data_IF_572832201964
#
_entry.id   IF_572832201964
#
_cell.length_a   1.000
_cell.length_b   1.000
_cell.length_c   1.000
_cell.angle_alpha   90.00
_cell.angle_beta   90.00
_cell.angle_gamma   90.00
#
_symmetry.space_group_name_H-M   'P 1'
#
loop_
_entity.id
_entity.type
_entity.pdbx_description
1 polymer ?
#
# COMPACT_ATOMS: atom_id res chain seq x y z
N UNK A 1 19.52 -12.00 12.52
CA UNK A 1 19.46 -10.62 12.89
C UNK A 1 18.50 -10.06 12.41
N UNK A 2 18.29 -10.54 10.90
CA UNK A 2 17.11 -10.59 9.88
C UNK A 2 15.62 -11.15 10.21
N UNK A 3 15.41 -12.14 10.61
CA UNK A 3 14.33 -13.28 10.85
C UNK A 3 14.10 -12.66 12.05
N UNK A 4 14.77 -12.30 13.09
CA UNK A 4 14.32 -11.62 14.13
C UNK A 4 14.19 -10.63 14.68
N UNK A 5 14.27 -9.13 13.70
CA UNK A 5 13.78 -8.48 13.61
C UNK A 5 12.63 -8.32 12.68
N UNK A 6 12.50 -9.10 11.77
CA UNK A 6 11.29 -9.19 10.83
C UNK A 6 10.12 -9.84 12.32
N UNK A 7 10.69 -10.20 12.49
CA UNK A 7 9.16 -11.13 13.91
C UNK A 7 9.10 -10.11 15.04
N UNK A 8 10.00 -9.38 15.42
CA UNK A 8 9.94 -8.58 16.53
C UNK A 8 9.09 -7.55 15.72
N UNK A 9 8.99 -7.06 14.79
CA UNK A 9 8.32 -6.07 14.16
C UNK A 9 6.90 -5.93 13.90
N UNK A 10 6.42 -7.46 13.12
CA UNK A 10 5.10 -7.45 12.66
C UNK A 10 4.48 -8.09 13.99
N UNK A 11 5.43 -8.64 14.80
CA UNK A 11 4.58 -9.62 16.03
C UNK A 11 3.43 -8.81 16.72
N UNK A 12 3.75 -7.49 17.23
CA UNK A 12 2.99 -6.45 17.71
C UNK A 12 1.70 -6.39 16.76
N UNK A 13 2.09 -5.65 16.16
CA UNK A 13 1.08 -5.06 14.77
C UNK A 13 0.17 -6.25 14.64
N UNK A 14 0.78 -7.39 14.32
CA UNK A 14 -0.39 -8.67 14.23
C UNK A 14 -1.00 -8.76 15.35
N UNK A 15 -0.87 -9.47 16.39
CA UNK A 15 -1.93 -9.31 17.80
C UNK A 15 -2.23 -8.22 17.89
N UNK A 16 -2.76 -6.79 17.84
CA UNK A 16 -3.31 -5.70 18.06
C UNK A 16 -4.38 -5.84 16.64
N UNK A 17 -3.45 -6.08 15.56
CA UNK A 17 -5.42 -6.62 14.21
C UNK A 17 -5.26 -7.36 14.13
N UNK A 18 -5.53 -8.50 15.19
CA UNK A 18 -6.15 -9.86 15.79
C UNK A 18 -7.54 -9.10 16.38
N UNK A 19 -6.91 -8.29 17.34
CA UNK A 19 -7.99 -7.96 18.27
C UNK A 19 -8.91 -7.11 17.82
N UNK A 20 -8.19 -6.42 17.28
CA UNK A 20 -9.02 -4.67 16.65
C UNK A 20 -10.11 -5.63 15.41
N UNK A 21 -9.80 -6.87 14.28
CA UNK A 21 -10.79 -7.37 13.51
C UNK A 21 -11.82 -8.04 14.42
N UNK A 22 -11.31 -8.94 15.41
CA UNK A 22 -12.43 -9.51 16.05
C UNK A 22 -13.14 -8.12 17.01
N UNK A 23 -12.50 -7.33 17.45
CA UNK A 23 -13.86 -6.69 18.27
C UNK A 23 -14.69 -5.62 17.32
N UNK A 24 -14.13 -5.80 16.02
CA UNK A 24 -15.08 -4.90 14.25
C UNK A 24 -15.82 -5.66 14.12
N UNK A 25 -15.69 -7.27 13.85
CA UNK A 25 -16.88 -7.91 13.54
C UNK A 25 -17.96 -8.10 14.23
N UNK A 26 -17.77 -8.14 15.44
CA UNK A 26 -18.89 -8.22 16.78
C UNK A 26 -18.91 -6.91 17.36
N UNK A 27 -18.61 -6.19 16.95
CA UNK A 27 -19.04 -4.47 17.42
C UNK A 27 -19.93 -3.26 16.24
N UNK A 28 -19.87 -4.01 14.91
CA UNK A 28 -21.02 -2.83 14.09
C UNK A 28 -21.88 -2.75 14.50
N UNK A 29 -22.75 -3.63 15.38
CA UNK A 29 -24.25 -3.21 15.58
C UNK A 29 -23.87 -2.25 17.19
N UNK A 30 -22.77 -1.65 17.90
CA UNK A 30 -22.53 -0.97 18.60
C UNK A 30 -22.79 0.46 17.83
N UNK A 31 -23.94 1.35 18.76
CA UNK A 31 -23.81 2.80 18.40
C UNK A 31 -22.52 3.45 18.77
N UNK A 32 -21.97 4.82 17.93
CA UNK A 32 -21.20 5.11 17.99
C UNK A 32 -19.44 4.41 17.03
N UNK A 33 -20.05 3.10 17.07
CA UNK A 33 -18.71 2.51 16.69
C UNK A 33 -18.45 2.58 14.83
N UNK A 34 -19.18 3.00 14.40
CA UNK A 34 -19.19 3.53 12.82
C UNK A 34 -18.53 5.00 12.94
N UNK A 35 -19.77 5.98 13.85
CA UNK A 35 -18.69 7.19 14.21
C UNK A 35 -17.63 7.45 14.33
N UNK A 36 -16.92 6.51 14.99
CA UNK A 36 -15.86 6.78 15.69
C UNK A 36 -14.67 6.49 13.92
N UNK A 37 -15.09 5.52 13.38
CA UNK A 37 -14.22 5.33 12.12
C UNK A 37 -14.40 6.34 10.90
N UNK A 38 -15.99 7.32 11.37
CA UNK A 38 -16.20 8.50 10.55
C UNK A 38 -15.64 9.75 10.81
N UNK A 39 -15.08 9.84 11.75
CA UNK A 39 -14.63 10.84 12.07
C UNK A 39 -12.85 10.59 12.21
N UNK A 40 -11.84 9.32 11.88
CA UNK A 40 -10.63 8.69 11.61
C UNK A 40 -10.61 9.02 10.20
N UNK A 41 -11.36 8.90 9.11
CA UNK A 41 -10.97 8.66 7.87
C UNK A 41 -10.44 9.83 7.04
N UNK A 42 -11.21 11.35 7.49
CA UNK A 42 -10.34 11.92 6.89
C UNK A 42 -9.18 12.56 7.78
N UNK A 43 -8.64 11.73 8.73
CA UNK A 43 -7.15 12.08 9.02
C UNK A 43 -6.59 11.43 8.71
N UNK A 44 -7.04 9.70 7.82
CA UNK A 44 -6.01 8.95 6.81
C UNK A 44 -6.07 9.62 5.88
N UNK A 45 -6.82 10.01 5.61
CA UNK A 45 -6.49 10.86 4.33
C UNK A 45 -5.11 11.99 4.09
N UNK A 46 -5.64 12.61 5.20
CA UNK A 46 -4.68 13.38 5.48
C UNK A 46 -3.32 13.37 5.43
N UNK A 47 -2.85 12.08 6.23
CA UNK A 47 -1.55 10.79 6.12
C UNK A 47 -1.51 10.57 5.03
N UNK A 48 -2.37 10.51 3.89
CA UNK A 48 -1.91 9.87 2.78
C UNK A 48 -1.50 10.85 1.48
N UNK A 49 -2.37 11.87 1.82
CA UNK A 49 -1.95 13.12 1.11
C UNK A 49 -0.44 14.06 1.85
N UNK A 50 -0.25 14.19 3.25
CA UNK A 50 1.01 14.10 3.63
C UNK A 50 2.40 13.65 3.16
N UNK A 51 1.98 11.77 3.24
CA UNK A 51 2.90 11.39 2.64
C UNK A 51 3.59 11.23 0.76
N UNK A 52 2.36 11.34 0.35
CA UNK A 52 2.64 11.93 -1.29
C UNK A 52 3.53 13.34 -1.27
N UNK A 53 3.27 14.38 -0.79
CA UNK A 53 3.45 15.85 0.07
C UNK A 53 5.30 15.98 0.01
N UNK A 54 5.23 14.53 0.91
CA UNK A 54 6.79 14.80 1.73
C UNK A 54 7.95 14.11 0.54
N UNK A 55 7.30 13.28 0.19
CA UNK A 55 8.04 12.48 -1.31
C UNK A 55 8.42 13.34 -2.20
N UNK A 56 7.38 14.27 -2.96
CA UNK A 56 7.42 15.70 -3.84
C UNK A 56 8.12 15.95 -3.02
N UNK A 57 8.39 16.80 -2.60
CA UNK A 57 9.42 17.75 -1.97
C UNK A 57 10.39 17.58 -2.58
N UNK A 58 11.38 16.57 -2.65
CA UNK A 58 12.79 16.16 -2.98
C UNK A 58 13.11 15.84 -4.12
N UNK A 59 11.71 16.30 -5.15
CA UNK A 59 12.19 16.67 -6.56
C UNK A 59 12.50 17.83 -6.46
N UNK A 60 13.53 18.15 -7.66
CA UNK A 60 14.55 19.39 -7.52
C UNK A 60 13.32 20.02 -9.15
N UNK A 61 12.87 19.02 -10.28
CA UNK A 61 11.93 20.02 -11.29
C UNK A 61 10.63 19.77 -10.80
N UNK A 62 10.26 20.58 -10.21
CA UNK A 62 8.34 20.72 -9.58
C UNK A 62 7.35 20.20 -10.38
N UNK A 63 7.61 21.08 -11.85
CA UNK A 63 6.73 21.19 -12.72
C UNK A 63 6.95 19.87 -13.96
N UNK A 64 8.09 19.34 -14.06
CA UNK A 64 7.78 18.25 -14.56
C UNK A 64 7.04 16.90 -13.89
N UNK A 65 8.01 17.16 -12.43
CA UNK A 65 7.13 15.89 -11.67
C UNK A 65 5.48 16.16 -11.41
N UNK A 66 5.19 17.31 -11.26
CA UNK A 66 3.65 17.82 -11.15
C UNK A 66 3.07 16.64 -12.19
N UNK A 67 3.50 17.40 -13.30
CA UNK A 67 2.65 16.66 -14.37
C UNK A 67 3.00 15.06 -14.41
N UNK A 68 3.83 14.24 -14.13
CA UNK A 68 3.99 13.27 -14.08
C UNK A 68 3.08 12.39 -12.98
N UNK A 69 2.92 12.99 -12.10
CA UNK A 69 1.77 12.78 -11.05
C UNK A 69 0.50 12.95 -11.19
N UNK A 70 0.31 14.02 -12.04
CA UNK A 70 -1.03 13.93 -12.47
C UNK A 70 -1.52 13.02 -13.52
N UNK A 71 -0.54 12.58 -14.50
CA UNK A 71 -0.33 11.62 -15.45
C UNK A 71 -0.65 10.34 -14.79
N UNK A 72 0.19 9.90 -13.82
CA UNK A 72 0.06 8.74 -13.07
C UNK A 72 -1.74 8.30 -12.72
N UNK A 73 -1.72 9.61 -11.59
CA UNK A 73 -3.48 9.60 -10.85
C UNK A 73 -4.33 9.27 -12.40
N UNK A 74 -4.69 10.10 -13.08
CA UNK A 74 -5.44 9.90 -14.12
C UNK A 74 -5.62 8.21 -14.68
N UNK A 75 -4.31 7.69 -15.12
CA UNK A 75 -4.08 6.44 -15.53
C UNK A 75 -4.63 5.26 -14.47
N UNK A 76 -3.98 5.63 -13.08
CA UNK A 76 -4.85 4.73 -12.46
C UNK A 76 -6.22 4.85 -12.14
N UNK A 77 -6.89 5.92 -11.88
CA UNK A 77 -8.51 5.76 -12.20
C UNK A 77 -9.24 5.45 -13.35
N UNK A 78 -8.30 5.70 -14.35
CA UNK A 78 -9.15 4.79 -15.75
C UNK A 78 -8.76 3.96 -16.31
N UNK A 79 -8.01 2.68 -15.60
CA UNK A 79 -7.93 1.64 -15.71
C UNK A 79 -8.05 0.74 -15.11
N UNK A 80 -8.77 -0.20 -15.28
CA UNK A 80 -9.26 -1.34 -14.14
C UNK A 80 -8.03 -2.15 -14.06
N UNK A 81 -7.82 -3.11 -12.97
CA UNK A 81 -7.06 -4.06 -12.93
C UNK A 81 -5.70 -4.04 -12.62
N UNK A 82 -4.68 -4.95 -11.85
CA UNK A 82 -3.35 -4.95 -11.65
C UNK A 82 -2.59 -3.97 -12.73
N UNK A 83 -3.19 -3.72 -14.20
CA UNK A 83 -2.11 -2.94 -15.14
C UNK A 83 -2.64 -1.23 -14.42
N UNK A 84 -3.09 -1.06 -14.21
CA UNK A 84 -3.52 0.15 -13.21
C UNK A 84 -2.91 0.71 -12.45
N UNK A 85 -2.05 -0.32 -11.91
CA UNK A 85 -0.53 -0.01 -11.02
C UNK A 85 0.69 0.38 -11.45
N UNK A 86 0.83 -1.18 -12.84
CA UNK A 86 2.46 -1.36 -13.22
C UNK A 86 2.26 -0.19 -14.01
N UNK A 87 1.44 -0.07 -14.91
CA UNK A 87 1.47 1.11 -16.38
C UNK A 87 1.81 2.37 -16.14
N UNK A 88 1.18 3.12 -15.08
CA UNK A 88 1.68 4.34 -14.74
C UNK A 88 2.93 4.36 -13.84
N UNK A 89 3.15 3.55 -13.53
CA UNK A 89 5.07 3.15 -13.19
C UNK A 89 6.00 3.13 -14.21
N UNK A 90 5.39 2.33 -15.04
CA UNK A 90 6.42 2.50 -15.76
C UNK A 90 6.48 3.37 -16.89
N UNK A 91 5.49 4.04 -17.23
CA UNK A 91 5.38 5.36 -18.18
C UNK A 91 6.21 6.27 -17.62
N UNK A 92 6.09 7.09 -15.90
CA UNK A 92 6.69 7.57 -15.90
C UNK A 92 8.24 7.18 -15.02
N UNK A 93 8.52 5.96 -15.44
CA UNK A 93 10.01 5.25 -15.42
C UNK A 93 10.35 5.83 -16.93
N UNK A 94 9.95 5.17 -18.06
CA UNK A 94 10.38 5.51 -19.16
C UNK A 94 10.68 7.08 -20.03
N UNK A 95 9.37 7.93 -19.16
CA UNK A 95 9.25 8.97 -19.31
C UNK A 95 10.23 9.92 -19.08
N UNK A 96 11.02 9.73 -17.45
CA UNK A 96 11.83 10.91 -16.68
C UNK A 96 13.49 9.73 -17.19
N UNK A 97 13.26 8.95 -17.75
CA UNK A 97 14.85 8.28 -18.59
C UNK A 97 14.51 9.05 -19.78
N UNK A 98 13.51 9.36 -20.73
CA UNK A 98 13.43 10.29 -21.79
C UNK A 98 14.38 11.58 -21.65
N UNK A 99 13.13 12.14 -20.72
CA UNK A 99 13.43 13.41 -20.38
C UNK A 99 14.81 14.07 -19.99
N UNK A 100 15.47 13.54 -19.19
CA UNK A 100 17.04 13.19 -18.62
C UNK A 100 17.80 12.51 -19.08
N UNK A 101 17.85 11.64 -20.26
CA UNK A 101 18.40 10.75 -21.16
C UNK A 101 19.89 11.52 -21.87
N UNK A 102 19.60 13.05 -21.93
CA UNK A 102 21.17 13.71 -22.30
C UNK A 102 22.30 13.77 -21.16
N UNK A 103 21.34 13.45 -20.22
CA UNK A 103 22.76 13.47 -18.91
C UNK A 103 23.99 11.96 -19.00
N UNK A 104 23.02 11.04 -19.62
CA UNK A 104 23.31 9.35 -19.44
C UNK A 104 24.15 9.61 -20.92
N UNK A 105 24.47 9.99 -21.54
CA UNK A 105 25.67 10.16 -23.09
C UNK A 105 27.04 10.44 -22.55
N UNK A 106 26.75 10.76 -21.06
CA UNK A 106 28.24 11.39 -20.82
C UNK A 106 29.15 10.29 -20.12
N UNK A 107 29.01 9.43 -19.50
CA UNK A 107 29.34 8.69 -18.15
C UNK A 107 29.11 6.98 -18.51
N UNK A 108 28.46 6.19 -19.68
CA UNK A 108 28.52 4.80 -19.73
C UNK A 108 29.83 4.00 -21.09
N UNK A 109 30.23 2.92 -20.87
CA UNK A 109 30.96 2.10 -21.36
C UNK A 109 29.41 0.86 -21.70
N UNK A 110 29.38 0.78 -23.22
CA UNK A 110 28.22 0.18 -22.92
C UNK A 110 28.52 -1.64 -22.93
N UNK A 111 29.66 -2.03 -22.79
CA UNK A 111 30.07 -3.30 -22.72
C UNK A 111 29.60 -4.08 -21.74
N UNK A 112 30.10 -2.94 -20.34
CA UNK A 112 30.13 -3.04 -19.07
C UNK A 112 28.40 -3.17 -17.97
N UNK A 113 27.46 -2.40 -19.01
CA UNK A 113 26.50 -2.44 -18.65
C UNK A 113 25.05 -3.81 -19.11
N UNK A 114 25.77 -4.20 -20.07
CA UNK A 114 24.99 -5.29 -20.13
C UNK A 114 25.03 -6.72 -19.44
N UNK A 115 26.08 -6.93 -19.21
CA UNK A 115 26.65 -8.29 -17.77
C UNK A 115 26.02 -7.80 -16.63
N UNK A 116 25.52 -6.41 -16.17
CA UNK A 116 25.09 -5.83 -15.17
C UNK A 116 23.46 -5.75 -15.20
N UNK A 117 23.04 -6.10 -16.31
CA UNK A 117 21.31 -6.32 -16.67
C UNK A 117 20.97 -7.94 -16.52
N UNK A 118 22.07 -8.75 -16.46
CA UNK A 118 21.60 -10.12 -16.40
C UNK A 118 21.37 -10.94 -15.10
N UNK A 119 21.84 -10.22 -14.06
CA UNK A 119 20.95 -10.44 -12.91
C UNK A 119 20.02 -9.49 -12.60
N UNK A 120 19.28 -8.96 -12.98
CA UNK A 120 18.41 -8.41 -13.12
C UNK A 120 17.40 -9.26 -13.80
N UNK A 121 17.71 -9.26 -15.11
CA UNK A 121 16.96 -9.92 -15.90
C UNK A 121 16.43 -12.08 -15.27
N UNK A 122 17.19 -12.53 -14.59
CA UNK A 122 17.16 -13.46 -13.88
C UNK A 122 16.34 -13.55 -12.14
N UNK A 123 16.68 -12.25 -11.55
CA UNK A 123 15.67 -12.15 -10.56
C UNK A 123 14.04 -11.69 -11.27
N UNK A 124 13.82 -11.16 -11.90
CA UNK A 124 12.17 -10.84 -12.52
C UNK A 124 12.00 -12.26 -13.27
N UNK A 125 13.19 -13.15 -13.79
CA UNK A 125 12.28 -14.66 -14.72
C UNK A 125 12.07 -15.45 -13.40
N UNK A 126 12.62 -15.32 -11.76
CA UNK A 126 12.43 -15.63 -10.57
C UNK A 126 11.13 -15.28 -9.92
N UNK A 127 11.02 -14.14 -10.05
CA UNK A 127 9.43 -13.35 -9.65
C UNK A 127 8.65 -13.93 -10.58
N UNK A 128 8.60 -14.09 -11.79
CA UNK A 128 7.22 -14.26 -13.36
C UNK A 128 7.80 -15.82 -13.00
N UNK A 129 8.43 -16.31 -12.79
CA UNK A 129 7.95 -17.90 -12.53
C UNK A 129 7.40 -18.25 -11.10
N UNK A 130 7.75 -17.64 -9.99
CA UNK A 130 7.09 -17.89 -8.87
C UNK A 130 5.62 -17.43 -9.01
N UNK A 131 5.64 -16.25 -9.72
CA UNK A 131 3.60 -15.87 -10.35
C UNK A 131 3.41 -16.71 -10.63
N UNK A 132 3.81 -17.17 -11.92
CA UNK A 132 3.11 -18.58 -12.63
C UNK A 132 2.89 -19.22 -11.85
N UNK A 133 4.01 -20.11 -11.33
CA UNK A 133 3.65 -21.14 -10.25
C UNK A 133 2.00 -20.83 -8.94
N UNK A 134 2.07 -19.57 -8.51
CA UNK A 134 1.47 -19.34 -7.17
C UNK A 134 -0.11 -19.09 -8.21
N UNK A 135 0.12 -18.91 -9.35
CA UNK A 135 -1.49 -18.67 -10.12
C UNK A 135 -1.94 -20.19 -10.96
N UNK A 136 -1.07 -20.80 -10.93
CA UNK A 136 -1.63 -22.16 -11.98
C UNK A 136 -1.58 -23.69 -11.08
N UNK A 137 -1.78 -22.89 -9.87
CA UNK A 137 -1.87 -23.50 -8.28
C UNK A 137 -3.33 -23.88 -8.67
N UNK A 138 -4.23 -25.22 -8.95
CA UNK A 138 -5.69 -25.32 -8.58
C UNK A 138 -6.13 -25.55 -7.44
N UNK A 139 -5.85 -25.02 -6.44
CA UNK A 139 -6.37 -25.09 -5.04
C UNK A 139 -7.24 -24.62 -4.48
N UNK A 140 -8.67 -25.27 -4.35
CA UNK A 140 -9.71 -23.98 -4.13
C UNK A 140 -10.16 -23.45 -2.27
N UNK A 141 -9.15 -24.17 -1.93
CA UNK A 141 -9.52 -23.50 -0.28
C UNK A 141 -9.27 -21.78 -0.02
N UNK A 142 -9.77 -20.92 0.93
CA UNK A 142 -10.26 -19.70 1.30
C UNK A 142 -8.40 -19.23 1.52
N UNK A 143 -7.64 -20.32 2.41
CA UNK A 143 -6.69 -19.94 2.56
C UNK A 143 -5.62 -19.87 1.77
N UNK A 144 -5.91 -20.36 0.97
CA UNK A 144 -4.96 -20.72 -0.74
C UNK A 144 -5.29 -19.46 -1.42
N UNK A 145 -6.11 -19.13 -1.52
CA UNK A 145 -6.92 -18.09 -2.41
C UNK A 145 -6.14 -16.82 -1.69
N UNK A 146 -6.39 -17.19 -0.31
CA UNK A 146 -5.99 -16.00 0.57
C UNK A 146 -4.28 -15.57 0.44
N UNK A 147 -3.66 -16.52 0.42
CA UNK A 147 -2.28 -16.68 0.31
C UNK A 147 -1.70 -16.62 -1.17
N UNK A 148 -2.37 -16.85 -2.54
CA UNK A 148 -1.92 -16.36 -3.85
C UNK A 148 -2.54 -15.16 -3.91
N UNK A 149 -2.97 -14.49 -3.31
CA UNK A 149 -3.86 -12.96 -3.94
C UNK A 149 -2.80 -12.39 -2.94
N UNK A 150 -2.17 -12.28 -1.94
CA UNK A 150 -1.65 -11.58 -1.06
C UNK A 150 0.22 -11.55 -1.71
N UNK A 151 0.49 -12.81 -1.90
CA UNK A 151 2.08 -12.92 -2.33
C UNK A 151 1.72 -12.57 -3.37
N UNK A 152 0.92 -12.46 -4.56
CA UNK A 152 0.69 -11.82 -6.02
C UNK A 152 1.02 -10.26 -5.40
N UNK A 153 0.36 -9.58 -4.74
CA UNK A 153 0.48 -8.16 -4.57
C UNK A 153 1.73 -8.47 -3.46
N UNK A 154 2.66 -8.40 -2.74
CA UNK A 154 3.69 -8.85 -2.36
C UNK A 154 4.90 -8.81 -3.53
N UNK A 155 4.75 -9.38 -4.49
CA UNK A 155 5.89 -9.47 -5.54
C UNK A 155 5.84 -8.59 -6.60
N UNK A 156 4.46 -7.92 -6.53
CA UNK A 156 3.73 -6.81 -7.59
C UNK A 156 4.18 -5.56 -6.87
N UNK A 157 4.61 -5.26 -5.20
CA UNK A 157 4.42 -3.85 -5.02
C UNK A 157 5.51 -3.60 -5.01
N UNK A 158 5.92 -2.27 -5.83
CA UNK A 158 7.08 -1.59 -5.45
C UNK A 158 6.44 0.14 -5.27
N UNK A 159 7.59 0.67 -4.09
CA UNK A 159 7.36 1.85 -3.49
C UNK A 159 7.03 2.18 -2.62
N UNK A 160 6.93 1.34 -1.45
CA UNK A 160 6.55 1.82 -0.08
C UNK A 160 4.88 1.08 0.12
N UNK A 161 4.29 1.09 1.13
CA UNK A 161 3.35 0.68 1.93
C UNK A 161 1.77 1.21 1.53
N UNK A 162 1.41 2.56 1.25
CA UNK A 162 0.85 3.36 1.14
C UNK A 162 0.09 2.92 -0.94
N UNK A 163 1.65 2.63 -1.75
CA UNK A 163 1.06 2.26 -3.00
C UNK A 163 0.06 0.70 -2.81
N UNK A 164 0.35 0.40 -1.72
CA UNK A 164 -0.73 -1.16 -1.30
C UNK A 164 -2.20 -0.78 -1.58
N UNK A 165 -2.63 0.41 -0.79
CA UNK A 165 -4.03 1.10 -0.86
C UNK A 165 -4.71 0.78 -1.60
N UNK A 166 -4.56 1.21 -3.32
CA UNK A 166 -5.79 1.30 -4.55
C UNK A 166 -5.55 -0.03 -5.04
N UNK A 167 -4.14 -0.40 -4.74
CA UNK A 167 -3.83 -2.42 -5.53
C UNK A 167 -4.58 -3.47 -4.31
N UNK A 168 -4.82 -2.94 -3.35
CA UNK A 168 -6.24 -4.01 -2.21
C UNK A 168 -7.63 -3.32 -2.89
N UNK A 169 -8.05 -2.49 -3.23
CA UNK A 169 -9.36 -1.72 -3.33
C UNK A 169 -9.75 -2.49 -4.72
N UNK A 170 -8.69 -2.46 -5.67
CA UNK A 170 -8.98 -3.03 -6.77
C UNK A 170 -9.57 -4.52 -6.92
N UNK A 171 -8.78 -5.07 -5.76
CA UNK A 171 -8.26 -6.54 -6.03
C UNK A 171 -9.93 -7.02 -4.99
N UNK A 172 -9.62 -6.63 -3.89
CA UNK A 172 -10.14 -7.11 -2.08
C UNK A 172 -11.40 -7.09 -2.34
N UNK A 173 -12.05 -5.25 -3.11
CA UNK A 173 -13.44 -4.79 -3.20
C UNK A 173 -13.66 -5.40 -4.36
N UNK A 174 -13.39 -4.86 -5.67
CA UNK A 174 -13.79 -4.50 -6.99
C UNK A 174 -14.02 -6.06 -7.57
N UNK A 175 -12.59 -6.93 -7.30
CA UNK A 175 -13.06 -8.04 -8.11
C UNK A 175 -13.18 -9.23 -7.13
N UNK A 176 -12.77 -9.43 -6.03
CA UNK A 176 -12.74 -10.74 -5.23
C UNK A 176 -14.48 -10.58 -4.08
N UNK A 177 -14.87 -9.33 -4.31
CA UNK A 177 -15.81 -8.74 -2.93
C UNK A 177 -15.57 -9.76 -1.47
N UNK A 178 -14.45 -9.36 -1.38
CA UNK A 178 -14.05 -9.85 -0.26
C UNK A 178 -14.55 -8.76 1.15
N UNK A 179 -14.33 -7.50 1.18
CA UNK A 179 -14.66 -6.48 1.56
C UNK A 179 -15.67 -5.69 1.05
N UNK A 180 -16.20 -5.07 1.19
CA UNK A 180 -17.79 -3.86 1.04
C UNK A 180 -16.53 -2.46 1.09
N UNK A 181 -16.71 -1.67 0.65
CA UNK A 181 -16.17 -0.62 0.61
C UNK A 181 -15.68 0.30 1.84
N UNK A 182 -16.64 0.41 2.52
CA UNK A 182 -16.75 0.83 3.86
C UNK A 182 -15.50 -0.07 5.16
N UNK A 183 -15.69 -1.45 5.12
CA UNK A 183 -15.14 -2.32 5.82
C UNK A 183 -13.72 -2.12 5.25
N UNK A 184 -13.01 -1.87 4.09
CA UNK A 184 -11.53 -1.76 3.53
C UNK A 184 -11.47 -0.33 3.97
N UNK A 185 -11.73 0.95 3.90
CA UNK A 185 -11.41 2.01 4.58
C UNK A 185 -11.11 2.02 6.02
N UNK A 186 -12.21 1.65 6.70
CA UNK A 186 -12.15 1.09 8.71
C UNK A 186 -10.72 0.13 8.56
N UNK A 187 -10.53 -0.71 8.02
CA UNK A 187 -9.37 -1.77 8.05
C UNK A 187 -8.06 -1.16 7.87
N UNK A 188 -8.27 -0.01 6.93
CA UNK A 188 -7.16 0.73 6.81
C UNK A 188 -6.54 1.80 7.76
N UNK A 189 -7.98 2.18 8.80
CA UNK A 189 -7.87 3.25 9.71
C UNK A 189 -7.35 2.36 10.83
N UNK A 190 -7.68 0.99 11.08
CA UNK A 190 -6.92 0.35 12.12
C UNK A 190 -5.62 -0.11 11.84
N UNK A 191 -5.10 -0.27 10.43
CA UNK A 191 -3.62 -0.41 10.45
C UNK A 191 -2.96 0.66 10.44
N UNK A 192 -3.63 2.26 10.31
CA UNK A 192 -3.08 3.31 10.67
C UNK A 192 -2.55 3.37 11.98
N UNK A 193 -3.55 3.00 13.33
CA UNK A 193 -3.46 2.78 14.48
C UNK A 193 -2.67 1.93 15.02
N UNK A 194 -2.18 0.78 14.15
CA UNK A 194 -1.49 -0.32 14.73
C UNK A 194 -0.16 0.12 14.74
N UNK A 195 0.58 0.08 15.58
CA UNK A 195 2.42 0.40 15.44
C UNK A 195 2.94 -0.55 14.40
N UNK A 196 2.93 -0.34 13.45
CA UNK A 196 3.71 -1.48 12.02
C UNK A 196 3.29 -0.43 10.60
N UNK A 197 3.90 -1.84 9.50
CA UNK A 197 3.50 -1.03 8.16
C UNK A 197 2.20 -1.27 7.97
N UNK A 198 1.83 -0.65 7.79
CA UNK A 198 0.11 -0.58 6.79
C UNK A 198 -0.22 -1.67 5.89
N UNK A 199 0.53 -2.57 5.61
CA UNK A 199 0.08 -3.83 4.85
C UNK A 199 -0.28 -4.76 5.93
N UNK A 200 0.19 -4.72 7.21
CA UNK A 200 -0.80 -5.27 8.09
C UNK A 200 -2.20 -5.38 8.30
N UNK A 201 -2.74 -4.36 7.36
CA UNK A 201 -4.40 -4.38 7.05
C UNK A 201 -4.93 -5.56 6.26
N UNK A 202 -3.61 -6.30 5.45
CA UNK A 202 -4.28 -7.91 5.19
C UNK A 202 -4.10 -8.63 6.35
N UNK A 203 -3.49 -8.41 7.74
CA UNK A 203 -4.02 -9.24 8.69
C UNK A 203 -5.84 -9.26 8.63
N UNK A 204 -6.33 -8.44 8.74
CA UNK A 204 -7.86 -8.41 8.99
C UNK A 204 -8.48 -8.31 7.86
N UNK A 205 -7.95 -8.71 6.73
CA UNK A 205 -8.87 -9.37 5.28
C UNK A 205 -8.71 -10.61 5.61
N UNK A 206 -7.52 -11.17 6.18
CA UNK A 206 -7.28 -12.28 6.18
C UNK A 206 -7.95 -12.91 7.93
N UNK A 207 -8.05 -12.20 8.66
CA UNK A 207 -9.13 -12.79 9.52
C UNK A 207 -10.80 -12.91 9.22
N UNK A 208 -11.10 -11.67 8.94
CA UNK A 208 -12.76 -11.50 8.41
C UNK A 208 -13.01 -12.94 7.54
N UNK A 209 -11.81 -13.20 6.67
CA UNK A 209 -12.61 -14.23 5.72
C UNK A 209 -12.35 -15.50 6.22
N UNK A 210 -11.29 -16.08 6.97
CA UNK A 210 -10.88 -17.20 7.91
C UNK A 210 -12.48 -17.18 9.10
N UNK A 211 -12.48 -16.21 9.77
CA UNK A 211 -13.57 -16.10 10.39
C UNK A 211 -15.19 -16.45 10.05
N UNK A 212 -14.87 -16.01 8.84
CA UNK A 212 -16.80 -16.14 8.44
C UNK A 212 -16.27 -17.81 7.59
N UNK A 213 -15.92 -17.72 6.84
CA UNK A 213 -15.39 -19.16 6.04
C UNK A 213 -15.24 -20.46 7.17
N UNK A 214 -14.59 -19.99 8.16
CA UNK A 214 -14.79 -21.27 9.18
C UNK A 214 -15.13 -21.48 9.98
N UNK A 215 -16.23 -21.12 10.29
CA UNK A 215 -17.77 -21.29 10.36
C UNK A 215 -17.99 -20.37 11.90
N UNK A 216 -17.44 -18.88 11.86
CA UNK A 216 -17.45 -18.27 12.43
C UNK A 216 -16.94 -18.31 14.23
N UNK A 217 -15.67 -19.45 13.95
CA UNK A 217 -14.61 -19.86 15.22
C UNK A 217 -13.43 -18.47 15.26
N UNK A 218 -12.84 -18.30 16.40
CA UNK A 218 -11.79 -17.29 16.53
C UNK A 218 -10.74 -17.72 16.01
N UNK A 219 -10.41 -19.02 16.15
CA UNK A 219 -8.97 -20.06 15.97
C UNK A 219 -9.12 -20.05 14.08
N UNK A 220 -10.49 -20.21 13.07
CA UNK A 220 -10.18 -19.75 11.77
C UNK A 220 -9.76 -18.76 11.58
N UNK A 221 -10.47 -17.62 11.91
CA UNK A 221 -10.25 -16.03 12.13
C UNK A 221 -8.35 -15.65 12.42
N UNK A 222 -8.00 -15.84 13.33
CA UNK A 222 -6.51 -16.11 14.59
C UNK A 222 -5.78 -16.68 12.50
N UNK A 223 -6.06 -18.03 12.20
CA UNK A 223 -5.75 -18.73 10.96
C UNK A 223 -5.19 -17.98 10.03
N UNK A 224 -6.56 -17.48 9.31
CA UNK A 224 -6.68 -16.54 8.42
C UNK A 224 -5.69 -15.25 8.33
N UNK A 225 -5.77 -14.93 9.22
CA UNK A 225 -5.07 -13.51 9.66
C UNK A 225 -3.80 -14.48 9.69
N UNK A 226 -3.22 -14.47 9.93
CA UNK A 226 -1.36 -15.38 10.00
C UNK A 226 -1.13 -16.40 8.64
N UNK A 227 -2.02 -16.64 7.68
CA UNK A 227 -1.53 -16.66 6.40
C UNK A 227 -1.49 -15.54 5.60
N UNK A 228 -2.49 -14.64 5.54
CA UNK A 228 -2.80 -13.40 4.56
C UNK A 228 -1.24 -12.84 5.76
N UNK A 229 -1.03 -12.44 6.78
CA UNK A 229 0.28 -11.71 7.51
C UNK A 229 1.61 -12.59 6.75
N UNK A 230 1.78 -13.60 6.72
CA UNK A 230 3.05 -14.44 6.06
C UNK A 230 2.83 -14.38 4.39
N UNK A 231 1.72 -14.44 3.70
CA UNK A 231 2.01 -14.44 2.61
C UNK A 231 2.25 -12.57 1.64
N UNK A 232 1.75 -11.81 2.72
CA UNK A 232 2.03 -10.36 2.20
C UNK A 232 3.43 -10.12 2.57
N UNK A 233 3.82 -10.82 3.76
CA UNK A 233 5.30 -10.15 3.98
C UNK A 233 6.40 -11.13 3.31
N UNK A 234 6.36 -12.24 3.58
CA UNK A 234 7.30 -13.31 3.44
C UNK A 234 8.05 -12.83 1.56
N UNK A 235 7.30 -13.19 0.80
CA UNK A 235 7.78 -13.28 -0.74
C UNK A 235 8.35 -11.94 -1.03
N UNK A 236 8.13 -10.44 -0.74
CA UNK A 236 8.93 -9.19 -0.55
C UNK A 236 10.12 -9.30 0.20
N UNK A 237 10.16 -9.96 1.44
CA UNK A 237 11.04 -10.04 2.36
C UNK A 237 12.69 -10.97 1.44
N UNK A 238 11.57 -11.88 0.91
CA UNK A 238 12.67 -12.93 0.27
C UNK A 238 13.27 -12.19 -0.73
N UNK A 239 12.79 -11.43 -1.55
CA UNK A 239 13.01 -10.68 -3.05
C UNK A 239 13.91 -9.81 -2.50
N UNK A 240 14.12 -8.78 -1.49
CA UNK A 240 15.15 -8.26 -1.01
C UNK A 240 16.16 -8.93 -0.22
N UNK A 241 16.32 -9.92 0.25
CA UNK A 241 17.66 -10.67 0.48
C UNK A 241 18.17 -11.12 -0.41
N UNK A 242 17.64 -11.73 -1.46
CA UNK A 242 18.51 -12.13 -2.95
C UNK A 242 18.88 -10.90 -3.44
N UNK A 243 18.30 -9.73 -3.48
CA UNK A 243 18.38 -8.54 -4.40
C UNK A 243 19.25 -7.43 -4.06
N UNK A 244 19.13 -8.27 -2.34
CA UNK A 244 20.34 -7.08 -1.33
C UNK A 244 21.63 -7.03 -2.24
N UNK A 245 22.36 -7.89 -3.13
CA UNK A 245 23.65 -8.19 -3.86
C UNK A 245 23.53 -7.70 -5.14
N UNK A 246 22.35 -7.75 -5.99
CA UNK A 246 22.63 -7.67 -7.24
C UNK A 246 22.18 -5.63 -6.69
N UNK A 247 21.70 -5.00 -5.72
CA UNK A 247 21.29 -3.73 -5.64
C UNK A 247 22.70 -2.65 -5.46
N UNK A 248 23.85 -3.34 -4.83
CA UNK A 248 24.99 -2.80 -5.07
C UNK A 248 25.22 -2.36 -6.16
N UNK A 249 25.44 -3.62 -7.26
CA UNK A 249 25.94 -3.79 -8.67
C UNK A 249 25.18 -2.44 -9.63
N UNK A 250 23.80 -2.73 -9.74
CA UNK A 250 22.63 -1.29 -10.15
C UNK A 250 22.85 -0.25 -9.48
N UNK A 251 22.71 0.03 -8.26
CA UNK A 251 22.82 1.09 -7.27
C UNK A 251 23.46 2.36 -8.26
N UNK A 252 24.79 1.74 -8.85
CA UNK A 252 25.75 2.42 -9.89
C UNK A 252 25.65 2.63 -11.30
N UNK A 253 24.26 2.41 -11.71
CA UNK A 253 24.25 2.65 -13.44
C UNK A 253 22.91 4.12 -12.92
N UNK A 254 23.33 4.69 -13.91
CA UNK A 254 22.79 6.20 -14.23
C UNK A 254 21.31 5.87 -14.67
N UNK A 255 20.83 5.05 -16.09
CA UNK A 255 20.12 4.66 -16.41
C UNK A 255 18.70 3.89 -15.49
N UNK A 256 19.30 3.12 -14.71
CA UNK A 256 18.32 2.29 -13.20
C UNK A 256 18.04 3.94 -12.50
N UNK A 257 18.86 4.39 -11.58
CA UNK A 257 18.61 5.54 -10.55
C UNK A 257 17.47 6.41 -11.58
N UNK A 258 17.65 6.96 -12.98
CA UNK A 258 16.60 7.84 -13.50
C UNK A 258 14.96 7.08 -13.66
N UNK A 259 15.16 5.60 -14.55
CA UNK A 259 14.18 4.83 -14.28
C UNK A 259 13.36 4.54 -12.46
N UNK A 260 14.16 4.62 -11.47
CA UNK A 260 13.55 4.25 -9.96
C UNK A 260 13.22 5.71 -9.94
N UNK A 261 13.86 7.15 -9.92
CA UNK A 261 13.14 8.27 -10.16
C UNK A 261 12.06 8.51 -10.41
N UNK A 262 12.34 8.01 -11.77
CA UNK A 262 10.35 8.03 -13.02
C UNK A 262 9.47 7.26 -11.87
N UNK A 263 9.90 5.98 -11.52
CA UNK A 263 8.64 4.93 -10.15
C UNK A 263 8.28 6.30 -9.15
N UNK A 264 9.37 6.73 -8.48
CA UNK A 264 9.06 7.28 -7.63
C UNK A 264 8.03 8.27 -7.70
N UNK A 265 8.18 8.97 -8.75
CA UNK A 265 6.97 9.85 -9.24
C UNK A 265 5.86 9.38 -9.68
N UNK A 266 5.84 8.56 -10.37
CA UNK A 266 4.28 7.69 -10.34
C UNK A 266 3.84 7.46 -9.07
N UNK A 267 4.50 6.60 -8.32
CA UNK A 267 4.27 5.90 -7.24
C UNK A 267 3.52 6.93 -5.92
N UNK A 268 4.07 8.89 -6.36
CA UNK A 268 3.09 10.03 -5.73
C UNK A 268 1.45 9.74 -6.07
N UNK A 269 1.51 9.96 -7.62
CA UNK A 269 0.24 9.65 -7.98
C UNK A 269 -0.61 8.68 -7.54
N UNK A 270 0.17 7.49 -7.56
CA UNK A 270 -1.10 5.99 -6.76
C UNK A 270 -1.40 6.10 -5.36
N UNK A 271 -0.37 7.33 -4.90
CA UNK A 271 -0.74 7.38 -3.27
C UNK A 271 -1.92 8.67 -3.28
N UNK A 272 -1.99 9.65 -3.90
CA UNK A 272 -2.52 10.37 -4.28
C UNK A 272 -4.02 10.08 -4.81
N UNK A 273 -4.20 8.88 -5.44
CA UNK A 273 -5.35 8.03 -5.45
C UNK A 273 -6.08 7.65 -4.55
N UNK A 274 -5.06 6.96 -3.98
CA UNK A 274 -5.60 6.39 -2.71
C UNK A 274 -6.05 7.58 -1.95
N UNK A 275 -5.86 8.65 -1.24
CA UNK A 275 -6.00 9.67 -0.79
C UNK A 275 -7.86 9.77 -1.21
N UNK A 276 -7.79 10.13 -2.48
CA UNK A 276 -8.84 10.73 -3.18
C UNK A 276 -10.16 9.47 -2.88
N UNK A 277 -9.61 8.11 -3.45
CA UNK A 277 -10.77 7.04 -2.80
C UNK A 277 -11.11 7.16 -1.11
N UNK A 278 -10.23 7.41 -0.34
CA UNK A 278 -10.77 7.44 0.75
C UNK A 278 -11.95 9.06 1.03
N UNK A 279 -11.41 10.03 0.70
CA UNK A 279 -12.28 11.16 0.32
C UNK A 279 -13.52 11.47 -0.39
N UNK A 280 -13.71 10.27 -1.55
CA UNK A 280 -14.63 10.14 -2.17
C UNK A 280 -15.91 9.73 -1.58
N UNK A 281 -15.40 8.37 -0.64
CA UNK A 281 -16.57 7.43 -0.09
C UNK A 281 -17.29 8.19 0.84
N UNK A 282 -16.42 9.25 1.60
CA UNK A 282 -17.07 10.22 2.28
C UNK A 282 -17.79 11.50 1.57
N UNK A 283 -17.61 11.55 0.47
CA UNK A 283 -18.01 12.93 -0.24
C UNK A 283 -19.52 12.49 -0.81
N UNK A 284 -20.05 11.63 -0.34
CA UNK A 284 -21.07 11.17 -1.30
C UNK A 284 -22.23 11.49 0.45
N UNK A 285 -21.76 11.82 1.45
CA UNK A 285 -22.00 12.34 2.59
C UNK A 285 -21.67 13.83 2.77
N UNK A 286 -21.46 14.33 1.73
CA UNK A 286 -20.53 15.59 1.88
C UNK A 286 -20.57 16.73 2.73
N UNK A 287 -19.87 16.30 4.13
CA UNK A 287 -19.41 16.99 5.10
C UNK A 287 -18.56 18.06 5.01
N UNK A 288 -18.65 19.51 5.04
CA UNK A 288 -17.64 20.45 5.21
C UNK A 288 -16.56 20.00 5.92
N UNK A 289 -17.46 19.47 6.97
CA UNK A 289 -16.53 19.28 8.53
C UNK A 289 -15.76 18.11 7.91
N UNK A 290 -15.42 17.44 7.01
CA UNK A 290 -14.74 16.43 6.86
C UNK A 290 -14.05 16.79 6.26
N UNK A 291 -14.00 17.37 5.37
CA UNK A 291 -12.89 17.91 4.40
C UNK A 291 -11.76 19.32 5.28
N UNK A 292 -12.79 20.04 6.24
CA UNK A 292 -11.64 20.54 7.35
C UNK A 292 -10.96 19.59 8.27
N UNK A 293 -11.64 18.46 8.47
CA UNK A 293 -10.76 17.69 9.70
C UNK A 293 -9.36 17.71 8.66
N UNK A 294 -9.58 16.78 7.36
CA UNK A 294 -8.63 16.57 6.31
C UNK A 294 -7.53 17.96 6.00
N UNK A 295 -7.99 18.93 5.52
CA UNK A 295 -7.12 20.36 5.88
C UNK A 295 -6.11 20.58 6.90
N UNK A 296 -7.11 20.22 8.08
CA UNK A 296 -6.57 20.79 9.36
C UNK A 296 -5.42 19.52 9.96
N UNK A 297 -6.19 18.78 9.76
CA UNK A 297 -4.90 17.22 10.09
C UNK A 297 -3.60 17.14 9.25
N UNK A 298 -3.76 17.74 7.76
CA UNK A 298 -2.78 17.62 6.68
C UNK A 298 -1.90 18.87 7.28
N UNK A 299 -2.46 20.09 8.00
CA UNK A 299 -1.19 21.43 8.25
C UNK A 299 -0.57 20.56 9.59
N UNK A 300 -0.96 20.38 10.39
CA UNK A 300 -0.60 19.78 11.60
C UNK A 300 0.38 18.17 11.45
N UNK A 301 0.34 17.70 10.66
CA UNK A 301 1.22 16.63 10.05
C UNK A 301 2.51 17.32 9.12
N UNK A 302 2.15 18.02 8.50
CA UNK A 302 3.36 19.07 8.10
C UNK A 302 4.24 20.06 8.25
N UNK A 303 3.33 20.91 9.01
CA UNK A 303 3.70 22.31 9.90
C UNK A 303 4.39 21.71 11.02
N UNK A 304 3.58 21.06 12.04
CA UNK A 304 4.13 21.03 13.27
C UNK A 304 4.59 19.73 13.73
N UNK A 305 4.23 18.55 12.83
CA UNK A 305 4.78 16.85 12.31
C UNK A 305 4.15 16.42 13.83
N UNK A 306 2.82 16.83 13.92
CA UNK A 306 2.48 15.69 15.41
C UNK A 306 2.38 14.08 14.20
N UNK A 307 2.42 13.59 16.02
CA UNK A 307 2.72 12.00 15.24
C UNK A 307 1.16 11.73 14.70
N UNK A 308 0.80 11.28 13.70
CA UNK A 308 -0.26 10.64 13.08
C UNK A 308 -1.38 10.16 14.17
N UNK A 309 -1.16 8.77 14.87
CA UNK A 309 -1.61 8.41 15.65
C UNK A 309 -2.81 9.10 16.49
N UNK A 310 -1.93 10.85 17.09
CA UNK A 310 -2.66 11.24 17.87
C UNK A 310 -4.11 11.74 17.19
N UNK A 311 -3.70 12.21 16.23
CA UNK A 311 -4.76 12.65 15.26
C UNK A 311 -5.82 11.97 15.29
N UNK A 312 -5.72 10.52 14.87
CA UNK A 312 -6.74 9.44 14.38
C UNK A 312 -7.53 9.36 16.15
N UNK A 313 -6.43 9.30 16.78
CA UNK A 313 -7.11 9.00 18.46
C UNK A 313 -8.42 10.24 18.87
N UNK A 314 -7.43 11.42 18.71
CA UNK A 314 -8.50 12.74 18.64
C UNK A 314 -9.75 12.58 17.88
N UNK A 315 -9.46 12.37 16.24
CA UNK A 315 -10.76 13.14 15.97
C UNK A 315 -11.53 11.32 15.81
N UNK A 316 -11.54 10.74 16.17
CA UNK A 316 -12.07 9.29 16.37
C UNK A 316 -12.75 8.97 17.41
N UNK A 317 -12.60 9.83 18.57
CA UNK A 317 -13.28 10.45 19.59
C UNK A 317 -14.18 11.44 19.58
N UNK A 318 -13.88 12.33 18.48
CA UNK A 318 -14.68 13.16 18.26
C UNK A 318 -15.37 12.63 17.85
N UNK A 319 -15.44 11.65 16.83
CA UNK A 319 -16.76 11.31 15.44
C UNK A 319 -17.31 10.41 16.80
N UNK A 320 -16.45 9.90 17.46
CA UNK A 320 -17.32 8.48 18.49
C UNK A 320 -18.67 9.81 19.55
N UNK A 321 -18.37 10.71 19.85
CA UNK A 321 -19.17 11.83 21.02
C UNK A 321 -20.12 12.57 20.08
N UNK A 322 -19.91 13.45 18.85
CA UNK A 322 -20.74 13.95 17.71
C UNK A 322 -21.58 13.37 16.98
N UNK A 323 -21.66 11.63 16.77
CA UNK A 323 -22.24 10.84 16.31
C UNK A 323 -21.67 11.47 14.68
N UNK A 324 -20.83 11.80 14.49
CA UNK A 324 -20.80 12.34 12.99
C UNK A 324 -20.84 11.31 12.06
#
# INVERSE_FOLDING_TARGET
>A
GAVVSFVAVLLPSFIIMVIFSHLYLNSKNIPGFSSFFDGVMPVVAAVIFSVAFNIFKDFKDKTFCFLLVILSFVLTSLIKGYISIILPLVICGVTNLVYNGDRIKKITNPKKAFLRVKGIIIAGLIMFLLFVFLNNAAISSIEFNLAKVFANISLTLFGGGYVFIPYLDKIVVEQMDWLTKREFIDSIAMGQITPGPILITATFIGYKLGYIFGGNTIINGVFGAFVATISIFLPSSVVIIFFSRVYYFIKKNMTVKLIIKGFKIGIIGLICYSGYIIMFEQLESLNILSLSICLFSFILLNKIKVHPLFLIIIFGLIGYFLEI
#
